data_IF_425855659714
#
_entry.id   IF_425855659714
#
_cell.length_a   1.000
_cell.length_b   1.000
_cell.length_c   1.000
_cell.angle_alpha   90.00
_cell.angle_beta   90.00
_cell.angle_gamma   90.00
#
_symmetry.space_group_name_H-M   'P 1'
#
loop_
_entity.id
_entity.type
_entity.pdbx_description
1 polymer ?
#
# COMPACT_ATOMS: atom_id res chain seq x y z
N UNK A 1 24.30 -5.60 -19.77
CA UNK A 1 23.04 -6.20 -18.23
C UNK A 1 23.28 -5.50 -17.27
N UNK A 2 24.75 -4.99 -16.85
CA UNK A 2 24.63 -4.65 -15.50
C UNK A 2 23.77 -3.32 -15.56
N UNK A 3 23.30 -2.88 -16.58
CA UNK A 3 22.59 -1.67 -16.80
C UNK A 3 21.21 -2.17 -16.61
N UNK A 4 20.86 -3.20 -17.47
CA UNK A 4 19.40 -3.37 -17.44
C UNK A 4 18.84 -3.67 -16.09
N UNK A 5 19.44 -4.46 -15.27
CA UNK A 5 19.04 -4.79 -13.93
C UNK A 5 19.16 -3.55 -13.03
N UNK A 6 20.29 -2.40 -13.13
CA UNK A 6 20.14 -1.39 -12.21
C UNK A 6 18.54 -0.82 -12.69
N UNK A 7 18.60 -0.38 -13.77
CA UNK A 7 17.27 -0.26 -14.37
C UNK A 7 15.98 -0.80 -13.38
N UNK A 8 15.89 -1.71 -13.33
CA UNK A 8 14.50 -2.63 -13.17
C UNK A 8 14.63 -2.81 -11.72
N UNK A 9 16.15 -2.38 -10.94
CA UNK A 9 16.04 -2.39 -9.39
C UNK A 9 15.18 -0.84 -9.34
N UNK A 10 15.79 0.54 -9.91
CA UNK A 10 14.93 1.02 -9.91
C UNK A 10 13.86 2.01 -10.56
N UNK A 11 13.36 1.09 -11.59
CA UNK A 11 12.00 0.75 -11.28
C UNK A 11 10.97 0.19 -10.41
N UNK A 12 11.66 -0.84 -9.77
CA UNK A 12 11.03 -1.49 -8.82
C UNK A 12 10.92 -0.36 -7.38
N UNK A 13 12.21 0.09 -7.26
CA UNK A 13 12.56 1.03 -5.65
C UNK A 13 11.37 1.89 -6.10
N UNK A 14 11.35 2.99 -7.15
CA UNK A 14 10.08 3.95 -7.23
C UNK A 14 9.05 3.53 -7.32
N UNK A 15 8.87 2.26 -8.15
CA UNK A 15 7.71 1.61 -8.16
C UNK A 15 6.49 1.41 -6.72
N UNK A 16 7.61 0.54 -5.89
CA UNK A 16 7.29 0.47 -4.59
C UNK A 16 7.23 1.67 -3.71
N UNK A 17 8.18 2.66 -3.78
CA UNK A 17 7.73 3.95 -3.26
C UNK A 17 6.57 4.66 -3.34
N UNK A 18 6.21 4.97 -4.47
CA UNK A 18 5.09 5.70 -4.68
C UNK A 18 4.14 4.99 -4.84
N UNK A 19 3.74 3.96 -5.04
CA UNK A 19 2.32 3.28 -5.09
C UNK A 19 2.27 3.64 -3.27
N UNK A 20 3.11 2.95 -2.27
CA UNK A 20 3.14 2.83 -0.78
C UNK A 20 2.71 4.42 -0.14
N UNK A 21 3.57 5.29 -0.74
CA UNK A 21 2.73 6.42 -0.56
C UNK A 21 1.77 6.57 -1.06
N UNK A 22 1.21 6.96 -1.91
CA UNK A 22 -0.19 7.36 -2.62
C UNK A 22 -1.28 6.37 -1.95
N UNK A 23 -0.92 4.98 -1.59
CA UNK A 23 -2.09 4.30 -0.63
C UNK A 23 -1.91 4.59 0.29
N UNK A 24 -0.76 4.63 1.38
CA UNK A 24 -1.04 5.37 2.63
C UNK A 24 -1.70 6.90 2.61
N UNK A 25 -1.58 7.93 1.31
CA UNK A 25 -2.03 9.31 1.52
C UNK A 25 -3.56 8.40 1.60
N UNK A 26 -4.23 7.68 0.25
CA UNK A 26 -5.27 7.91 0.33
C UNK A 26 -6.03 7.10 1.54
N UNK A 27 -5.33 6.58 2.53
CA UNK A 27 -6.17 5.57 3.63
C UNK A 27 -6.15 6.65 4.70
N UNK A 28 -5.11 7.49 4.76
CA UNK A 28 -5.41 8.57 5.68
C UNK A 28 -7.06 9.72 5.17
N UNK A 29 -6.83 10.11 4.35
CA UNK A 29 -8.33 10.69 3.64
C UNK A 29 -9.43 10.05 3.91
N UNK A 30 -9.30 8.50 3.80
CA UNK A 30 -10.47 7.55 4.30
C UNK A 30 -10.53 7.76 5.53
N UNK A 31 -9.75 7.63 6.93
CA UNK A 31 -9.46 7.88 8.32
C UNK A 31 -9.76 9.68 8.26
N UNK A 32 -10.04 10.83 7.58
CA UNK A 32 -10.26 11.92 7.75
C UNK A 32 -11.53 12.51 7.42
N UNK A 33 -12.21 11.65 6.93
CA UNK A 33 -13.40 11.48 5.83
C UNK A 33 -13.28 13.00 5.08
N UNK A 34 -12.38 12.39 3.83
CA UNK A 34 -12.16 13.27 3.09
C UNK A 34 -12.32 12.66 1.28
N UNK A 35 -12.73 11.24 1.40
CA UNK A 35 -13.62 10.53 0.78
C UNK A 35 -15.27 10.59 0.95
N UNK A 36 -15.74 11.40 0.05
CA UNK A 36 -17.03 11.14 0.26
C UNK A 36 -17.75 10.01 -0.80
N UNK A 37 -17.50 8.94 -0.80
CA UNK A 37 -18.39 8.26 -1.54
C UNK A 37 -18.84 7.04 -0.62
N UNK A 38 -20.25 7.12 -0.77
CA UNK A 38 -20.83 5.99 0.15
C UNK A 38 -20.63 5.41 0.79
N UNK A 39 -19.56 3.63 0.26
CA UNK A 39 -19.37 3.01 0.72
C UNK A 39 -17.89 3.62 1.82
N UNK A 40 -17.22 4.85 1.12
CA UNK A 40 -16.15 4.95 2.32
C UNK A 40 -16.47 5.96 3.22
N UNK A 41 -17.72 6.18 3.21
CA UNK A 41 -18.90 7.00 4.56
C UNK A 41 -18.97 6.08 5.13
N UNK A 42 -19.16 4.77 4.44
CA UNK A 42 -19.43 3.35 5.69
C UNK A 42 -18.62 3.33 6.75
N UNK A 43 -17.49 2.81 5.73
CA UNK A 43 -15.96 2.48 6.41
C UNK A 43 -15.27 3.48 7.20
N UNK A 44 -15.64 4.61 7.04
CA UNK A 44 -14.70 6.19 7.67
C UNK A 44 -16.16 6.10 9.09
N UNK A 45 -17.04 5.92 8.96
CA UNK A 45 -18.63 5.64 10.41
C UNK A 45 -17.64 4.42 11.18
N UNK A 46 -17.82 3.05 10.24
CA UNK A 46 -16.83 2.24 11.41
C UNK A 46 -15.32 2.20 12.41
N UNK A 47 -14.54 3.18 11.27
CA UNK A 47 -13.13 3.36 11.87
C UNK A 47 -13.26 4.18 13.09
N UNK A 48 -14.42 5.23 12.65
CA UNK A 48 -14.76 6.63 13.97
C UNK A 48 -15.00 5.57 15.48
N UNK A 49 -15.97 4.48 15.28
CA UNK A 49 -16.28 4.11 16.05
C UNK A 49 -15.09 3.05 17.31
N UNK A 50 -14.36 2.77 16.59
CA UNK A 50 -13.07 2.22 17.17
C UNK A 50 -12.55 2.93 18.48
N UNK A 51 -11.67 2.73 19.65
CA UNK A 51 -11.01 3.46 20.13
C UNK A 51 -9.93 3.69 19.90
N UNK A 52 -8.79 4.44 20.26
CA UNK A 52 -7.96 5.03 19.69
C UNK A 52 -6.74 3.84 19.61
N UNK A 53 -6.57 2.58 20.57
CA UNK A 53 -5.71 1.78 20.44
C UNK A 53 -6.13 1.03 19.62
N UNK A 54 -7.39 0.54 19.36
CA UNK A 54 -7.92 -0.54 17.68
C UNK A 54 -7.83 0.84 16.93
N UNK A 55 -7.70 1.68 16.57
CA UNK A 55 -7.37 2.29 15.76
C UNK A 55 -5.63 2.45 15.00
N UNK A 56 -4.67 2.48 16.14
CA UNK A 56 -3.36 2.24 16.02
C UNK A 56 -3.22 0.64 15.34
N UNK A 57 -4.15 -0.30 15.93
CA UNK A 57 -3.62 -1.72 15.42
C UNK A 57 -4.25 -1.75 14.34
N UNK A 58 -5.34 -0.90 13.45
CA UNK A 58 -5.65 -0.94 12.11
C UNK A 58 -4.62 -0.13 11.52
N UNK A 59 -4.17 0.97 11.70
CA UNK A 59 -2.79 0.97 10.85
C UNK A 59 -1.67 0.57 10.79
N UNK A 60 -1.46 -0.60 12.14
CA UNK A 60 -0.05 -1.61 11.70
C UNK A 60 -0.61 -2.39 10.99
N UNK A 61 -2.04 -2.77 10.82
CA UNK A 61 -2.31 -3.78 9.91
C UNK A 61 -2.52 -3.43 8.49
N UNK A 62 -3.13 -2.16 8.16
CA UNK A 62 -2.58 -1.34 7.06
C UNK A 62 -1.52 -1.68 6.73
N UNK A 63 -0.97 -0.96 6.81
CA UNK A 63 0.97 -0.61 6.71
C UNK A 63 1.26 -2.20 6.10
N UNK A 64 1.13 -3.09 7.07
CA UNK A 64 1.62 -3.86 7.19
C UNK A 64 1.43 -4.97 5.38
N UNK A 65 -0.06 -4.91 5.45
CA UNK A 65 -0.45 -5.29 4.41
C UNK A 65 -0.59 -4.83 3.01
N UNK A 66 -0.05 -3.20 3.00
CA UNK A 66 0.45 -2.52 2.09
C UNK A 66 1.90 -3.06 1.70
N UNK A 67 2.32 -3.34 2.52
CA UNK A 67 3.73 -3.73 2.41
C UNK A 67 4.11 -5.06 2.19
N UNK A 68 3.28 -6.11 2.53
CA UNK A 68 3.09 -7.39 2.13
C UNK A 68 2.68 -7.28 0.47
N UNK A 69 1.55 -6.97 0.06
CA UNK A 69 1.05 -7.12 -1.19
C UNK A 69 2.10 -7.00 -2.64
N UNK A 70 3.15 -5.44 -2.14
CA UNK A 70 4.11 -4.60 -2.82
C UNK A 70 5.51 -5.91 -2.92
N UNK A 71 5.76 -6.57 -1.58
CA UNK A 71 6.66 -7.45 -1.79
C UNK A 71 5.72 -8.70 -2.67
N UNK A 72 4.63 -8.98 -2.93
CA UNK A 72 4.30 -10.05 -3.38
C UNK A 72 4.29 -9.71 -4.91
N UNK A 73 3.91 -8.17 -5.62
CA UNK A 73 4.09 -8.01 -6.54
C UNK A 73 5.67 -8.16 -7.25
N UNK A 74 6.37 -7.48 -6.88
CA UNK A 74 7.71 -7.15 -6.83
C UNK A 74 8.37 -8.91 -6.77
N UNK A 75 7.94 -10.11 -6.06
CA UNK A 75 8.44 -11.19 -6.61
C UNK A 75 7.65 -12.27 -7.60
N UNK A 76 6.52 -11.80 -7.96
CA UNK A 76 5.85 -12.54 -9.09
C UNK A 76 6.63 -11.71 -10.18
N UNK A 77 7.44 -10.61 -10.49
CA UNK A 77 7.79 -9.96 -11.45
C UNK A 77 9.96 -10.82 -11.89
N UNK A 78 10.08 -10.90 -9.95
CA UNK A 78 11.28 -11.50 -10.28
C UNK A 78 11.16 -12.96 -10.72
N UNK A 79 9.97 -13.67 -10.38
CA UNK A 79 9.78 -15.00 -10.80
C UNK A 79 9.57 -15.07 -12.22
N UNK A 80 9.17 -14.10 -12.66
CA UNK A 80 8.83 -14.38 -14.20
C UNK A 80 9.75 -13.96 -14.92
N UNK A 81 10.86 -13.46 -13.94
CA UNK A 81 12.51 -12.60 -14.95
C UNK A 81 13.05 -14.20 -14.98
N UNK A 82 13.33 -14.67 -13.90
CA UNK A 82 13.83 -16.15 -13.49
C UNK A 82 13.39 -17.04 -14.83
N UNK A 83 12.05 -17.43 -14.88
CA UNK A 83 11.41 -18.22 -15.67
C UNK A 83 11.73 -18.26 -17.38
N UNK A 84 12.47 -17.29 -17.97
CA UNK A 84 13.01 -17.34 -19.35
C UNK A 84 14.17 -17.95 -20.14
#
# INVERSE_FOLDING_TARGET
MTEEKEVLSQFGHEFIKNTRDRTFKIYKKLKNNEMKVKDNLILYNKINNLNLDEQLILDDVVYEMVDLVLFNVLNFFSVHDKNR
#
